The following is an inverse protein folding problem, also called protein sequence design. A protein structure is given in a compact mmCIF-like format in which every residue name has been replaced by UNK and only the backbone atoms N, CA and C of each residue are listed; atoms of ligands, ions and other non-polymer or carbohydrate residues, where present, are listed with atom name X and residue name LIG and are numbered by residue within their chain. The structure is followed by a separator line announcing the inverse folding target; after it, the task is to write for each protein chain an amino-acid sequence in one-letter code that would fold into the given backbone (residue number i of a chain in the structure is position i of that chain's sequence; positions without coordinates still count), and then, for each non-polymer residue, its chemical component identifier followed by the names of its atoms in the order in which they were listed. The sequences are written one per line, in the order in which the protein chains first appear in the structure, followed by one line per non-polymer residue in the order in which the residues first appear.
data_IF_889477325260
#
_entry.id   IF_889477325260
#
_cell.length_a   1.000
_cell.length_b   1.000
_cell.length_c   1.000
_cell.angle_alpha   90.00
_cell.angle_beta   90.00
_cell.angle_gamma   90.00
#
_symmetry.space_group_name_H-M   'P 1'
#
loop_
_entity.id
_entity.type
_entity.pdbx_description
1 polymer ?
#
# COMPACT_ATOMS: atom_id res chain seq x y z
N UNK A 1 13.42 -64.67 -80.59
CA UNK A 1 14.16 -63.93 -81.33
C UNK A 1 13.07 -62.12 -81.17
N UNK A 2 13.67 -60.77 -80.69
CA UNK A 2 13.15 -60.05 -80.71
C UNK A 2 11.91 -59.75 -79.59
N UNK A 3 12.15 -58.72 -79.06
CA UNK A 3 13.14 -57.47 -78.57
C UNK A 3 12.36 -56.56 -77.55
N UNK A 4 13.12 -56.48 -76.56
CA UNK A 4 13.64 -55.53 -75.30
C UNK A 4 13.03 -54.13 -75.85
N UNK A 5 11.85 -53.50 -74.96
CA UNK A 5 11.92 -52.06 -75.34
C UNK A 5 11.12 -51.44 -73.96
N UNK A 6 12.36 -51.66 -72.60
CA UNK A 6 12.37 -50.60 -71.36
C UNK A 6 12.11 -49.27 -71.93
N UNK A 7 10.98 -48.89 -71.20
CA UNK A 7 10.91 -47.29 -71.47
C UNK A 7 10.60 -47.20 -69.83
N UNK A 8 12.15 -46.24 -69.25
CA UNK A 8 12.13 -46.20 -68.40
C UNK A 8 11.67 -44.63 -68.59
N UNK A 9 10.93 -43.90 -67.70
CA UNK A 9 10.22 -42.68 -67.46
C UNK A 9 11.22 -42.28 -66.74
N UNK A 10 11.91 -41.17 -67.35
CA UNK A 10 12.68 -39.95 -66.96
C UNK A 10 11.57 -39.36 -65.57
N UNK A 11 12.02 -39.40 -64.40
CA UNK A 11 11.04 -38.60 -63.46
C UNK A 11 12.19 -36.69 -63.94
N UNK A 12 11.26 -36.16 -64.43
CA UNK A 12 12.03 -34.56 -64.61
C UNK A 12 11.52 -33.98 -63.18
N UNK A 13 12.86 -34.02 -62.47
CA UNK A 13 13.29 -33.06 -61.78
C UNK A 13 13.37 -31.42 -61.76
N UNK A 14 12.35 -31.25 -62.07
CA UNK A 14 11.98 -29.40 -62.48
C UNK A 14 12.89 -28.92 -61.39
N UNK A 15 13.97 -27.96 -61.57
CA UNK A 15 15.07 -27.51 -61.49
C UNK A 15 14.58 -25.90 -60.12
N UNK A 16 13.51 -26.95 -59.17
CA UNK A 16 13.22 -25.74 -57.90
C UNK A 16 14.63 -25.90 -56.84
N UNK A 17 15.59 -25.17 -57.10
CA UNK A 17 16.38 -25.21 -56.01
C UNK A 17 16.76 -23.51 -55.87
N UNK A 18 15.59 -22.35 -55.94
CA UNK A 18 15.42 -21.25 -55.13
C UNK A 18 14.81 -21.02 -54.12
N UNK A 19 12.87 -21.34 -54.45
CA UNK A 19 11.94 -20.43 -54.23
C UNK A 19 11.90 -21.12 -52.29
N UNK A 20 12.11 -22.33 -52.22
CA UNK A 20 11.88 -23.39 -50.99
C UNK A 20 12.73 -22.23 -49.43
N UNK A 21 13.86 -21.48 -50.01
CA UNK A 21 14.86 -21.27 -48.89
C UNK A 21 13.75 -19.59 -48.58
N UNK A 22 13.39 -18.82 -49.48
CA UNK A 22 12.88 -17.78 -49.50
C UNK A 22 11.18 -17.99 -48.52
N UNK A 23 10.48 -19.05 -49.31
CA UNK A 23 9.49 -19.44 -48.05
C UNK A 23 10.05 -19.66 -46.80
N UNK A 24 11.08 -20.61 -46.42
CA UNK A 24 11.04 -21.03 -45.28
C UNK A 24 11.53 -19.47 -44.37
N UNK A 25 11.94 -18.99 -45.19
CA UNK A 25 12.67 -17.51 -44.53
C UNK A 25 11.35 -16.60 -43.62
N UNK A 26 10.77 -16.78 -44.68
CA UNK A 26 9.48 -15.73 -44.59
C UNK A 26 8.80 -16.45 -43.55
N UNK A 27 8.50 -17.82 -43.29
CA UNK A 27 7.60 -18.60 -41.94
C UNK A 27 8.17 -18.59 -40.68
N UNK A 28 10.12 -18.41 -41.10
CA UNK A 28 10.94 -18.27 -40.06
C UNK A 28 10.92 -16.56 -39.73
N UNK A 29 10.22 -15.57 -40.01
CA UNK A 29 10.58 -14.03 -39.67
C UNK A 29 9.35 -13.86 -38.98
N UNK A 30 8.10 -14.62 -39.57
CA UNK A 30 6.77 -14.34 -39.10
C UNK A 30 6.79 -14.87 -37.58
N UNK A 31 7.17 -16.43 -37.41
CA UNK A 31 7.08 -17.28 -36.37
C UNK A 31 8.00 -16.40 -35.35
N UNK A 32 9.05 -15.98 -35.27
CA UNK A 32 10.30 -15.00 -34.31
C UNK A 32 9.35 -13.59 -34.02
N UNK A 33 8.44 -12.97 -34.74
CA UNK A 33 7.57 -11.58 -34.61
C UNK A 33 7.05 -12.50 -33.84
N UNK A 34 6.03 -13.58 -33.82
CA UNK A 34 5.24 -13.64 -33.20
C UNK A 34 5.84 -14.33 -31.89
N UNK A 35 6.63 -14.95 -31.61
CA UNK A 35 7.51 -15.66 -30.73
C UNK A 35 8.22 -14.44 -29.58
N UNK A 36 8.60 -13.40 -30.35
CA UNK A 36 8.82 -12.00 -29.20
C UNK A 36 7.61 -11.30 -28.98
N UNK A 37 6.57 -11.32 -29.47
CA UNK A 37 5.31 -10.77 -28.93
C UNK A 37 4.91 -11.49 -27.81
N UNK A 38 5.04 -13.13 -27.79
CA UNK A 38 4.65 -13.60 -26.51
C UNK A 38 5.56 -13.45 -25.39
N UNK A 39 6.91 -13.37 -25.49
CA UNK A 39 7.98 -13.09 -24.39
C UNK A 39 7.95 -12.07 -24.13
N UNK A 40 7.44 -10.93 -24.47
CA UNK A 40 7.11 -9.45 -23.92
C UNK A 40 5.78 -9.20 -23.45
N UNK A 41 4.48 -10.12 -23.62
CA UNK A 41 3.47 -10.30 -23.10
C UNK A 41 3.71 -11.12 -21.70
N UNK A 42 4.13 -12.02 -22.01
CA UNK A 42 5.01 -12.85 -20.63
C UNK A 42 5.34 -11.89 -19.59
N UNK A 43 6.16 -11.06 -19.38
CA UNK A 43 7.53 -10.40 -19.09
C UNK A 43 6.65 -9.36 -18.32
N UNK A 44 5.90 -8.61 -19.65
CA UNK A 44 4.76 -7.12 -18.62
C UNK A 44 3.74 -8.14 -17.90
N UNK A 45 3.38 -9.33 -17.70
CA UNK A 45 2.30 -10.41 -16.81
C UNK A 45 3.31 -10.30 -15.50
N UNK A 46 4.61 -10.57 -15.92
CA UNK A 46 5.04 -11.26 -14.53
C UNK A 46 5.82 -9.73 -13.48
N UNK A 47 5.77 -8.52 -14.38
CA UNK A 47 6.30 -7.64 -13.52
C UNK A 47 4.69 -6.84 -13.01
N UNK A 48 3.69 -7.05 -13.81
CA UNK A 48 2.32 -6.75 -12.61
C UNK A 48 1.88 -7.55 -11.84
N UNK A 49 1.70 -8.70 -11.95
CA UNK A 49 1.76 -9.67 -10.94
C UNK A 49 2.77 -9.45 -9.80
N UNK A 50 3.89 -8.90 -9.88
CA UNK A 50 4.92 -8.73 -8.91
C UNK A 50 4.45 -7.53 -8.16
N UNK A 51 4.17 -6.30 -8.76
CA UNK A 51 3.81 -5.06 -8.74
C UNK A 51 2.14 -5.44 -7.77
N UNK A 52 1.69 -5.93 -8.10
CA UNK A 52 0.51 -6.09 -7.45
C UNK A 52 0.46 -6.31 -6.07
N UNK A 53 1.02 -7.65 -6.12
CA UNK A 53 1.35 -8.57 -4.94
C UNK A 53 2.21 -7.57 -3.91
N UNK A 54 3.56 -6.83 -4.29
CA UNK A 54 3.84 -5.78 -3.56
C UNK A 54 3.10 -5.03 -2.79
N UNK A 55 2.16 -4.41 -3.96
CA UNK A 55 0.81 -3.21 -3.52
C UNK A 55 0.50 -3.96 -2.09
N UNK A 56 -0.69 -5.45 -1.98
CA UNK A 56 -1.55 -5.91 -1.18
C UNK A 56 -0.92 -6.10 -0.02
N UNK A 57 0.52 -6.18 0.00
CA UNK A 57 0.99 -6.56 1.21
C UNK A 57 1.53 -4.84 2.08
N UNK A 58 1.53 -3.44 0.97
CA UNK A 58 1.55 -2.49 1.53
C UNK A 58 0.20 -2.29 1.69
N UNK A 59 -1.03 -2.45 1.23
CA UNK A 59 -2.54 -2.22 2.26
C UNK A 59 -2.40 -2.94 3.07
N UNK A 60 -1.89 -4.11 3.22
CA UNK A 60 -2.22 -4.76 4.92
C UNK A 60 -1.22 -4.12 6.00
N UNK A 61 -0.14 -3.75 5.35
CA UNK A 61 0.51 -2.96 6.51
C UNK A 61 -0.18 -1.50 6.37
N UNK A 62 -0.90 -1.17 5.64
CA UNK A 62 -1.59 -0.03 6.28
C UNK A 62 -2.90 0.05 7.00
N UNK A 63 -3.40 -1.38 6.74
CA UNK A 63 -4.84 -1.61 7.20
C UNK A 63 -4.12 -1.97 9.09
N UNK A 64 -2.59 -2.58 9.27
CA UNK A 64 -2.45 -2.55 10.42
C UNK A 64 -2.00 -1.53 11.12
N UNK A 65 -1.39 -0.35 10.63
CA UNK A 65 -1.62 0.85 11.34
C UNK A 65 -2.49 1.36 11.38
N UNK A 66 -3.72 1.31 10.80
CA UNK A 66 -4.83 1.80 11.18
C UNK A 66 -5.28 1.47 12.32
N UNK A 67 -5.32 -0.17 12.39
CA UNK A 67 -5.84 -0.60 14.18
C UNK A 67 -5.06 -0.34 15.07
N UNK A 68 -3.65 -0.24 14.82
CA UNK A 68 -2.76 0.37 15.77
C UNK A 68 -3.16 2.02 16.17
N UNK A 69 -3.70 2.73 15.33
CA UNK A 69 -4.33 4.29 16.01
C UNK A 69 -5.36 4.42 16.64
N UNK A 70 -6.46 3.18 16.27
CA UNK A 70 -7.55 3.13 16.75
C UNK A 70 -6.84 2.89 18.43
N UNK A 71 -6.19 1.41 18.36
CA UNK A 71 -5.50 1.49 20.02
C UNK A 71 -4.73 2.24 20.52
N UNK A 72 -4.16 3.18 19.73
CA UNK A 72 -3.58 4.27 20.66
C UNK A 72 -4.40 5.17 21.24
N UNK A 73 -5.86 5.32 20.37
CA UNK A 73 -6.62 6.06 20.46
C UNK A 73 -7.41 5.72 22.11
N UNK A 74 -7.53 4.85 21.70
CA UNK A 74 -8.19 3.40 23.06
C UNK A 74 -7.41 3.45 24.09
N UNK A 75 -5.87 3.70 24.01
CA UNK A 75 -5.18 3.28 24.92
C UNK A 75 -4.87 1.59 25.48
N UNK A 76 -5.14 0.84 24.17
CA UNK A 76 -4.97 -0.51 24.02
C UNK A 76 -4.02 -0.95 23.70
N UNK A 77 -2.95 -2.13 24.23
CA UNK A 77 -3.46 -2.74 25.56
C UNK A 77 -3.37 -1.90 27.01
N UNK A 78 -4.23 -1.85 27.68
CA UNK A 78 -3.92 -1.11 29.10
C UNK A 78 -2.45 -0.94 29.37
N UNK A 79 -1.46 -2.50 29.48
CA UNK A 79 -0.32 -2.27 30.43
C UNK A 79 0.64 -1.65 28.97
N UNK A 80 0.36 -0.59 28.05
CA UNK A 80 1.60 0.22 27.19
C UNK A 80 1.73 0.92 28.50
N UNK A 81 2.92 0.63 28.19
CA UNK A 81 3.73 2.16 29.14
C UNK A 81 4.19 3.35 28.44
N UNK A 82 3.55 3.51 27.36
CA UNK A 82 3.72 4.58 26.07
C UNK A 82 2.70 5.11 26.16
N UNK A 83 0.79 4.36 26.86
CA UNK A 83 0.01 4.81 26.09
C UNK A 83 -0.45 6.31 25.93
N UNK A 84 -1.35 7.00 25.21
CA UNK A 84 -1.54 8.57 25.79
C UNK A 84 -2.66 8.88 25.31
N UNK A 85 -3.63 7.67 25.46
CA UNK A 85 -5.15 7.42 25.64
C UNK A 85 -5.89 8.85 26.29
N UNK A 86 -5.29 9.59 27.59
CA UNK A 86 -5.45 10.69 27.86
C UNK A 86 -5.95 11.58 27.14
N UNK A 87 -5.25 12.28 26.06
CA UNK A 87 -5.70 13.25 25.13
C UNK A 87 -6.58 13.00 24.08
N UNK A 88 -7.12 11.91 24.07
CA UNK A 88 -8.37 11.38 23.44
C UNK A 88 -9.37 11.37 24.45
N UNK A 89 -9.51 11.79 25.63
CA UNK A 89 -10.24 11.48 26.28
C UNK A 89 -11.55 12.16 26.08
N UNK A 90 -13.28 11.78 25.99
CA UNK A 90 -14.12 11.93 25.63
C UNK A 90 -14.43 13.17 26.29
N UNK A 91 -14.57 14.39 25.38
CA UNK A 91 -15.44 15.79 26.22
C UNK A 91 -14.16 16.70 26.57
N UNK A 92 -13.25 16.19 26.81
CA UNK A 92 -11.77 16.95 27.09
C UNK A 92 -10.86 16.52 26.49
N UNK A 93 -10.74 16.47 25.22
CA UNK A 93 -9.72 16.00 23.94
C UNK A 93 -8.21 17.31 24.23
N UNK A 94 -7.13 16.70 24.73
CA UNK A 94 -6.04 17.49 24.97
C UNK A 94 -5.78 17.90 23.38
N UNK A 95 -6.25 19.14 23.22
CA UNK A 95 -6.13 19.66 21.01
C UNK A 95 -4.38 20.55 21.33
N UNK A 96 -3.71 21.27 22.85
CA UNK A 96 -2.82 21.15 22.76
C UNK A 96 -1.75 20.49 22.38
N UNK A 97 -2.20 19.19 22.12
CA UNK A 97 -1.48 17.66 21.91
C UNK A 97 -1.24 17.81 20.26
N UNK A 98 -1.92 18.62 19.65
CA UNK A 98 -2.36 18.18 18.03
C UNK A 98 -1.87 19.54 17.31
N UNK A 99 -0.53 19.20 17.31
CA UNK A 99 0.31 20.92 16.63
C UNK A 99 0.62 20.37 15.31
N UNK A 100 1.26 21.52 14.68
CA UNK A 100 1.03 21.82 13.66
C UNK A 100 2.23 20.87 12.88
N UNK A 101 2.10 20.47 11.67
CA UNK A 101 3.08 19.68 11.50
C UNK A 101 3.15 18.20 12.08
N UNK A 102 2.05 17.83 12.94
CA UNK A 102 1.92 16.59 13.29
C UNK A 102 3.05 15.68 14.12
N UNK A 103 3.87 17.12 14.85
CA UNK A 103 4.70 16.83 15.84
C UNK A 103 6.08 16.01 15.78
N UNK A 104 6.88 16.22 16.45
CA UNK A 104 8.31 15.82 16.44
C UNK A 104 8.87 14.82 17.88
N UNK A 105 7.95 15.02 19.07
CA UNK A 105 8.78 14.68 20.32
C UNK A 105 7.36 14.17 21.27
N UNK A 106 7.69 13.41 22.19
CA UNK A 106 7.17 13.54 22.92
C UNK A 106 5.86 12.32 22.57
N UNK A 107 4.51 13.15 23.65
CA UNK A 107 3.12 12.31 23.05
C UNK A 107 2.84 13.28 21.89
N UNK A 108 3.05 14.38 21.21
CA UNK A 108 2.25 14.85 20.09
C UNK A 108 2.69 14.26 18.54
N UNK A 109 3.88 13.06 18.95
CA UNK A 109 4.33 12.27 16.84
C UNK A 109 3.22 12.13 16.49
N UNK A 110 2.49 12.30 15.60
CA UNK A 110 1.77 11.72 14.49
C UNK A 110 0.34 12.36 15.27
N UNK A 111 0.34 13.79 15.88
CA UNK A 111 -1.04 14.10 16.03
C UNK A 111 -1.07 15.22 15.43
N UNK A 112 -1.66 15.46 14.27
CA UNK A 112 -1.64 16.48 13.56
C UNK A 112 -2.88 17.66 13.56
N UNK A 113 -2.51 19.02 14.44
CA UNK A 113 -3.31 20.49 13.81
C UNK A 113 -4.50 19.74 13.05
N UNK A 114 -5.94 19.46 12.94
CA UNK A 114 -6.43 20.11 11.61
C UNK A 114 -6.56 21.65 10.98
N UNK A 115 -6.44 21.81 9.58
CA UNK A 115 -6.10 22.70 8.69
C UNK A 115 -7.52 22.98 8.39
N UNK A 116 -8.31 23.65 8.22
CA UNK A 116 -9.36 24.03 7.97
C UNK A 116 -9.24 24.65 6.31
N UNK A 117 -8.00 25.21 5.97
CA UNK A 117 -7.70 25.94 4.76
C UNK A 117 -6.27 25.42 4.15
N UNK A 118 -6.12 25.35 3.05
CA UNK A 118 -5.01 24.95 2.83
C UNK A 118 -4.44 23.28 2.04
N UNK A 119 -3.49 22.68 2.35
CA UNK A 119 -3.11 21.47 2.26
C UNK A 119 -3.49 21.18 3.65
N UNK A 120 -3.78 19.67 4.06
CA UNK A 120 -4.20 19.19 4.93
C UNK A 120 -2.86 18.53 5.21
N UNK A 121 -2.36 18.60 6.72
CA UNK A 121 -1.23 17.54 7.14
C UNK A 121 -0.71 16.51 7.21
N UNK A 122 -1.61 15.49 7.08
CA UNK A 122 -1.51 13.94 6.23
C UNK A 122 -0.93 13.85 5.14
N UNK A 123 -1.11 15.14 4.09
CA UNK A 123 -0.90 15.06 2.76
C UNK A 123 1.00 15.63 2.72
N UNK A 124 1.44 16.50 3.84
CA UNK A 124 2.74 17.25 3.99
C UNK A 124 3.57 16.32 4.52
N UNK A 125 3.25 15.62 5.83
CA UNK A 125 3.84 14.72 6.59
C UNK A 125 4.41 13.57 5.75
N UNK A 126 6.26 13.41 5.83
CA UNK A 126 6.73 12.52 5.93
C UNK A 126 6.53 11.35 6.18
N UNK A 127 6.17 9.80 5.75
CA UNK A 127 5.93 9.01 6.60
C UNK A 127 6.84 7.77 6.33
N UNK A 128 7.82 8.34 5.64
CA UNK A 128 9.02 7.85 5.15
C UNK A 128 10.37 7.65 6.29
N UNK A 129 9.95 9.04 6.86
CA UNK A 129 11.06 9.26 7.93
C UNK A 129 10.40 8.54 9.17
N UNK A 130 12.33 8.15 9.78
CA UNK A 130 12.18 7.28 10.98
C UNK A 130 13.14 7.79 12.55
N UNK A 131 13.03 8.02 13.19
CA UNK A 131 14.03 7.84 14.07
C UNK A 131 13.67 9.54 14.91
N UNK A 132 14.61 10.17 15.10
CA UNK A 132 14.44 11.81 16.00
C UNK A 132 14.29 12.48 14.74
N UNK A 133 13.03 13.32 14.92
CA UNK A 133 12.08 14.10 13.82
C UNK A 133 11.24 13.46 13.36
N UNK A 134 10.61 12.26 13.12
CA UNK A 134 9.49 11.54 12.73
C UNK A 134 8.19 11.96 12.97
N UNK A 135 7.19 12.52 12.28
CA UNK A 135 6.82 12.79 12.71
C UNK A 135 4.89 12.10 12.22
N UNK A 136 5.45 10.77 11.56
CA UNK A 136 4.76 9.89 11.70
C UNK A 136 4.74 8.97 12.72
N UNK A 137 4.16 8.29 13.62
CA UNK A 137 4.25 7.75 14.36
C UNK A 137 3.97 5.86 13.83
N UNK A 138 5.24 5.28 14.36
CA UNK A 138 5.65 4.16 13.94
C UNK A 138 4.58 3.10 14.45
N UNK A 139 4.05 1.89 13.69
CA UNK A 139 2.95 1.15 14.12
C UNK A 139 4.18 0.79 15.49
N UNK A 140 3.12 0.43 17.04
CA UNK A 140 3.75 0.33 18.07
C UNK A 140 4.65 0.96 19.62
N UNK A 141 4.43 2.18 18.80
CA UNK A 141 4.99 3.34 19.93
C UNK A 141 4.76 3.19 20.75
N UNK A 142 2.99 3.64 20.90
CA UNK A 142 1.98 3.67 22.01
C UNK A 142 1.41 2.48 22.73
N UNK A 143 1.22 1.37 21.73
CA UNK A 143 0.89 -0.15 22.10
C UNK A 143 1.34 -0.74 22.24
N UNK A 144 2.95 -0.94 22.20
CA UNK A 144 3.69 -1.96 22.35
C UNK A 144 3.38 -3.23 21.54
N UNK A 145 2.45 -3.22 20.29
CA UNK A 145 2.48 -3.73 19.26
C UNK A 145 3.54 -4.11 18.42
N UNK A 146 4.31 -5.24 17.87
CA UNK A 146 5.46 -5.89 16.94
C UNK A 146 4.52 -5.90 15.51
N UNK A 147 5.31 -5.63 14.71
CA UNK A 147 5.13 -5.75 13.16
C UNK A 147 6.14 -6.57 12.20
N UNK A 148 6.18 -7.50 11.88
CA UNK A 148 7.32 -8.04 11.53
C UNK A 148 7.62 -7.73 9.89
N UNK A 149 8.48 -6.97 9.76
CA UNK A 149 8.89 -6.60 8.33
C UNK A 149 10.73 -6.31 8.32
N UNK A 150 10.96 -6.44 7.35
CA UNK A 150 12.53 -6.18 6.87
C UNK A 150 12.61 -6.94 5.71
N UNK A 151 14.33 -7.70 5.47
CA UNK A 151 14.19 -8.05 4.36
C UNK A 151 14.57 -9.46 4.01
N UNK A 152 13.13 -10.16 4.57
CA UNK A 152 12.93 -11.78 4.84
C UNK A 152 11.81 -12.32 3.97
N UNK A 153 11.85 -12.31 2.98
CA UNK A 153 10.73 -13.05 2.26
C UNK A 153 9.72 -11.80 1.77
N UNK A 154 8.75 -11.93 1.82
CA UNK A 154 7.88 -11.05 1.40
C UNK A 154 6.97 -10.39 2.53
N UNK A 155 8.18 -9.79 3.72
CA UNK A 155 8.03 -8.98 4.66
C UNK A 155 7.99 -7.31 3.64
N UNK A 156 7.05 -6.80 4.74
CA UNK A 156 7.03 -5.18 4.03
C UNK A 156 8.08 -4.74 4.29
N UNK A 157 9.22 -3.79 4.18
CA UNK A 157 10.33 -3.41 3.78
C UNK A 157 10.50 -2.24 5.37
N UNK A 158 9.52 -1.92 5.70
CA UNK A 158 9.43 -1.28 7.11
C UNK A 158 8.01 -1.41 7.60
N UNK A 159 7.80 -1.15 8.96
CA UNK A 159 6.56 -1.18 9.83
C UNK A 159 5.58 -0.09 9.28
N UNK A 160 4.25 0.09 9.29
CA UNK A 160 3.38 0.77 8.69
C UNK A 160 3.76 2.27 9.62
N UNK A 161 2.94 3.30 9.35
CA UNK A 161 3.23 4.57 10.04
C UNK A 161 1.85 5.45 10.07
N UNK A 162 1.32 6.09 11.17
CA UNK A 162 0.09 6.82 10.81
C UNK A 162 0.42 7.93 11.74
N UNK A 163 -0.69 9.40 10.98
CA UNK A 163 -1.42 10.31 11.67
C UNK A 163 -2.77 10.58 12.15
N UNK A 164 -2.62 11.26 13.29
CA UNK A 164 -4.46 11.47 13.53
C UNK A 164 -4.34 13.04 13.56
N UNK A 165 -5.53 13.41 13.05
CA UNK A 165 -5.95 14.64 13.08
C UNK A 165 -7.64 14.80 14.16
N UNK A 166 -7.52 15.77 15.20
CA UNK A 166 -9.04 16.20 15.52
C UNK A 166 -9.97 16.94 14.30
N UNK A 167 -11.20 16.31 14.06
CA UNK A 167 -12.43 16.54 13.70
C UNK A 167 -13.33 17.12 14.46
N UNK A 168 -13.66 18.57 14.45
CA UNK A 168 -14.77 18.64 15.46
C UNK A 168 -15.99 18.67 14.84
N UNK A 169 -16.70 17.35 15.71
CA UNK A 169 -17.61 17.17 15.91
C UNK A 169 -19.47 18.11 16.08
N UNK A 170 -19.13 19.32 15.19
CA UNK A 170 -20.29 19.97 15.29
C UNK A 170 -21.69 19.60 15.82
N UNK A 171 -21.88 18.40 15.46
CA UNK A 171 -23.56 17.85 15.99
C UNK A 171 -23.14 17.65 17.38
N UNK A 172 -22.21 17.33 17.93
CA UNK A 172 -22.27 17.00 19.59
C UNK A 172 -22.73 15.92 20.17
N UNK A 173 -22.52 15.38 21.55
CA UNK A 173 -23.23 14.15 21.69
C UNK A 173 -24.40 14.38 21.55
N UNK A 174 -25.26 14.87 20.56
CA UNK A 174 -26.67 14.91 20.91
C UNK A 174 -27.05 14.07 19.30
N UNK A 175 -26.32 13.55 18.44
CA UNK A 175 -27.11 13.37 17.52
C UNK A 175 -27.02 11.87 17.06
N UNK A 176 -26.74 10.86 18.55
CA UNK A 176 -27.02 9.44 17.79
C UNK A 176 -27.46 8.45 19.24
N UNK A 177 -28.66 7.54 18.84
CA UNK A 177 -29.21 6.76 19.75
C UNK A 177 -28.84 5.79 20.90
N UNK A 178 -27.56 6.20 20.67
CA UNK A 178 -26.35 4.82 22.07
C UNK A 178 -25.52 6.10 22.46
N UNK A 179 -26.08 7.04 22.73
CA UNK A 179 -25.01 8.45 23.54
C UNK A 179 -24.86 7.57 25.30
N UNK A 180 -24.08 7.49 25.64
CA UNK A 180 -23.71 7.19 27.04
C UNK A 180 -24.20 8.70 27.56
N UNK A 181 -25.65 8.35 28.67
CA UNK A 181 -26.15 9.42 29.19
C UNK A 181 -24.80 10.27 30.23
N UNK A 182 -23.50 9.84 30.57
CA UNK A 182 -22.33 9.83 31.42
C UNK A 182 -21.90 10.95 30.94
N UNK A 183 -21.75 10.90 28.84
CA UNK A 183 -20.94 11.67 28.52
C UNK A 183 -21.35 13.08 28.36
N UNK A 184 -20.14 13.52 29.16
CA UNK A 184 -19.94 15.15 29.60
C UNK A 184 -20.60 16.07 28.61
N UNK A 185 -20.52 17.57 28.83
CA UNK A 185 -20.89 17.97 27.75
C UNK A 185 -20.44 18.78 27.17
N UNK A 186 -19.04 18.52 26.59
CA UNK A 186 -18.15 19.24 25.88
C UNK A 186 -17.88 18.96 24.63
N UNK A 187 -17.23 19.15 23.77
CA UNK A 187 -16.85 19.34 22.41
C UNK A 187 -16.48 17.88 21.99
N UNK A 188 -17.17 17.14 21.34
CA UNK A 188 -17.25 15.85 20.90
C UNK A 188 -16.08 16.12 19.58
N UNK A 189 -14.87 15.02 19.59
CA UNK A 189 -14.23 14.82 18.20
C UNK A 189 -14.52 13.60 17.46
N UNK A 190 -14.12 13.36 16.42
CA UNK A 190 -14.24 12.57 15.32
C UNK A 190 -12.87 12.37 14.91
N UNK A 191 -11.62 11.68 14.65
CA UNK A 191 -10.23 11.10 14.53
C UNK A 191 -10.20 10.65 12.85
N UNK A 192 -9.84 11.56 11.94
CA UNK A 192 -9.05 11.27 11.11
C UNK A 192 -7.44 10.87 11.05
N UNK A 193 -7.75 9.05 10.57
CA UNK A 193 -6.40 8.31 10.94
C UNK A 193 -5.82 8.21 9.59
N UNK A 194 -4.91 8.83 8.83
CA UNK A 194 -4.13 8.20 7.94
C UNK A 194 -2.54 7.13 8.09
N UNK A 195 -2.86 6.55 7.56
CA UNK A 195 -1.62 5.44 7.87
C UNK A 195 -1.22 4.91 6.19
N UNK A 196 -0.09 4.69 6.50
CA UNK A 196 0.98 4.55 5.24
C UNK A 196 1.72 3.26 5.69
N UNK A 197 0.88 2.36 4.62
CA UNK A 197 1.98 0.76 4.90
C UNK A 197 2.93 0.68 3.52
N UNK A 198 4.08 -0.21 3.69
CA UNK A 198 5.05 -0.28 2.91
C UNK A 198 5.16 -2.04 1.93
N UNK A 199 5.41 -2.19 1.15
CA UNK A 199 5.68 -3.39 0.16
C UNK A 199 6.69 -3.84 0.73
N UNK A 200 7.35 -5.17 -0.03
CA UNK A 200 8.41 -6.01 0.25
C UNK A 200 9.34 -4.58 -0.37
N UNK A 201 9.35 -3.92 -1.71
CA UNK A 201 9.88 -2.65 -1.52
C UNK A 201 9.56 -1.11 -1.10
N UNK A 202 10.36 -0.85 -0.53
CA UNK A 202 10.11 0.38 0.47
C UNK A 202 9.75 1.67 -0.72
N UNK A 203 9.56 1.31 -2.23
CA UNK A 203 8.86 2.67 -2.65
C UNK A 203 7.62 1.97 -3.13
N UNK A 204 6.76 1.04 -2.99
CA UNK A 204 5.61 0.69 -2.70
C UNK A 204 5.13 0.89 -1.67
N UNK A 205 4.20 1.89 -1.62
CA UNK A 205 3.17 2.21 -0.80
C UNK A 205 1.79 2.30 -0.91
N UNK A 206 1.09 2.03 -0.01
CA UNK A 206 -0.04 1.65 -0.12
C UNK A 206 -0.27 2.86 1.03
N UNK A 207 -1.46 3.80 1.13
CA UNK A 207 -2.23 5.04 1.96
C UNK A 207 -3.76 4.60 1.95
N UNK A 208 -4.08 4.76 3.07
CA UNK A 208 -5.68 3.77 3.98
C UNK A 208 -6.18 5.85 4.74
N UNK A 209 -7.12 5.64 4.91
CA UNK A 209 -7.26 6.84 5.77
C UNK A 209 -9.19 6.49 6.06
N UNK A 210 -9.25 6.42 7.38
CA UNK A 210 -10.42 6.33 7.79
C UNK A 210 -10.94 7.54 8.88
N UNK A 211 -12.23 7.73 9.67
CA UNK A 211 -12.62 8.50 10.27
C UNK A 211 -12.92 7.56 11.83
N UNK A 212 -12.56 7.79 12.54
CA UNK A 212 -12.62 7.01 13.82
C UNK A 212 -13.52 7.87 15.11
N UNK A 213 -14.35 7.02 15.79
CA UNK A 213 -14.83 7.69 17.40
C UNK A 213 -14.45 6.99 18.35
N UNK A 214 -14.06 7.47 19.44
CA UNK A 214 -14.00 6.47 20.44
C UNK A 214 -15.09 6.87 21.80
#
# INVERSE_FOLDING_TARGET
MMAIHSAARCRDFAHERGLSLIVVMLILIVASVLGVGGIQIAMMAERGTRNERDMQVAWQGAEAGLIDAEFDIEGLPASSANKRNTIFKRGDVDLAKFIDNCGDSGQSIGLCSLKETGKPAWLIVDFTTSGSGAKAVELGTYTGRDFPSGVKGTQPARPPRYVIEPILDRYGVKSYRTTDPSAGSGPSYVYRITSMGFGPNAETQGVLQIIYRN
#
